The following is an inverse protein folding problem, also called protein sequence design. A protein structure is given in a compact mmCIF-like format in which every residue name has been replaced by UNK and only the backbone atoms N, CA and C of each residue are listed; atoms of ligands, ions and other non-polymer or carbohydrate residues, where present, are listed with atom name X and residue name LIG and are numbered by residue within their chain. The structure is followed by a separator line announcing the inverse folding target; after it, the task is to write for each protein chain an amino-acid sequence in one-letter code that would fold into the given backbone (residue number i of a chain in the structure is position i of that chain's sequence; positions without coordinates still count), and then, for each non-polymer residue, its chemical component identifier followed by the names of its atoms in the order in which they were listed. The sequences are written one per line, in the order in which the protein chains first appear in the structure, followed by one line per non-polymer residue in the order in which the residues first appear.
data_IF_314795978204
#
_entry.id   IF_314795978204
#
_cell.length_a   1.000
_cell.length_b   1.000
_cell.length_c   1.000
_cell.angle_alpha   90.00
_cell.angle_beta   90.00
_cell.angle_gamma   90.00
#
_symmetry.space_group_name_H-M   'P 1'
#
loop_
_entity.id
_entity.type
_entity.pdbx_description
1 polymer ?
#
# COMPACT_ATOMS: atom_id res chain seq x y z
N UNK A 1 2.49 -32.07 1.60
CA UNK A 1 1.28 -30.96 2.44
C UNK A 1 0.62 -29.51 1.55
N UNK A 2 0.93 -29.77 0.18
CA UNK A 2 0.66 -28.79 -0.96
C UNK A 2 -0.41 -28.85 -1.38
N UNK A 3 -1.16 -30.15 -1.24
CA UNK A 3 -3.03 -30.17 -1.29
C UNK A 3 -3.67 -29.90 -0.17
N UNK A 4 -3.16 -30.00 0.77
CA UNK A 4 -3.84 -29.43 2.09
C UNK A 4 -4.33 -27.84 2.68
N UNK A 5 -5.32 -27.99 2.84
CA UNK A 5 -5.40 -26.45 3.34
C UNK A 5 -5.07 -26.00 4.56
N UNK A 6 -4.50 -25.33 4.64
CA UNK A 6 -3.60 -24.60 6.27
C UNK A 6 -4.48 -24.70 7.71
N UNK A 7 -5.57 -25.15 7.46
CA UNK A 7 -6.50 -25.82 9.07
C UNK A 7 -6.15 -26.88 9.09
N UNK A 8 -5.84 -28.17 8.13
CA UNK A 8 -5.71 -29.01 8.22
C UNK A 8 -4.40 -29.38 8.49
N UNK A 9 -3.35 -29.00 7.87
CA UNK A 9 -1.97 -28.56 8.30
C UNK A 9 -1.78 -28.39 9.97
N UNK A 10 -2.43 -27.34 10.64
CA UNK A 10 -2.38 -27.23 11.76
C UNK A 10 -3.11 -28.31 12.60
N UNK A 11 -4.13 -29.25 12.34
CA UNK A 11 -4.83 -29.95 13.49
C UNK A 11 -3.80 -31.24 13.18
N UNK A 12 -3.17 -31.55 12.05
CA UNK A 12 -2.15 -32.12 11.48
C UNK A 12 -1.11 -32.11 12.56
N UNK A 13 -0.26 -30.87 12.65
CA UNK A 13 1.14 -29.90 13.57
C UNK A 13 0.35 -30.74 15.00
N UNK A 14 -0.76 -30.28 15.85
CA UNK A 14 -1.38 -30.82 17.16
C UNK A 14 -1.62 -32.05 17.46
N UNK A 15 -1.97 -32.50 16.51
CA UNK A 15 -2.01 -34.51 16.40
C UNK A 15 -0.91 -34.81 16.80
N UNK A 16 0.22 -34.61 16.33
CA UNK A 16 1.57 -34.42 16.21
C UNK A 16 2.19 -34.29 17.46
N UNK A 17 1.94 -33.39 18.66
CA UNK A 17 2.68 -32.66 19.39
C UNK A 17 3.89 -31.31 19.12
N UNK A 18 3.38 -30.75 17.87
CA UNK A 18 4.63 -29.76 17.69
C UNK A 18 3.77 -28.70 18.13
N UNK A 19 4.98 -28.08 18.95
CA UNK A 19 4.75 -26.40 19.33
C UNK A 19 4.25 -25.27 18.51
N UNK A 20 4.47 -25.18 17.03
CA UNK A 20 4.06 -24.48 16.47
C UNK A 20 2.77 -24.52 15.80
N UNK A 21 1.88 -25.68 16.04
CA UNK A 21 0.80 -25.67 15.53
C UNK A 21 -0.28 -24.22 15.74
N UNK A 22 -0.22 -23.53 17.00
CA UNK A 22 -0.98 -23.05 17.28
C UNK A 22 -0.40 -21.56 17.10
N UNK A 23 1.02 -21.66 16.30
CA UNK A 23 1.81 -20.20 16.48
C UNK A 23 0.86 -19.66 14.97
N UNK A 24 0.22 -17.96 15.41
CA UNK A 24 -0.12 -17.19 14.49
C UNK A 24 0.79 -16.99 13.50
N UNK A 25 0.18 -16.85 12.13
CA UNK A 25 0.90 -16.49 10.87
C UNK A 25 2.10 -15.13 11.24
N UNK A 26 2.75 -15.07 10.68
CA UNK A 26 3.82 -13.92 10.92
C UNK A 26 3.02 -13.05 9.75
N UNK A 27 2.47 -12.04 10.19
CA UNK A 27 1.52 -10.52 9.39
C UNK A 27 2.72 -9.76 9.25
N UNK A 28 3.41 -9.40 10.11
CA UNK A 28 4.52 -8.12 10.33
C UNK A 28 6.03 -8.60 10.00
N UNK A 29 6.65 -7.98 10.55
CA UNK A 29 7.77 -7.50 9.70
C UNK A 29 8.77 -8.40 11.19
N UNK A 30 9.18 -9.32 11.27
CA UNK A 30 9.70 -10.49 12.29
C UNK A 30 10.60 -9.62 13.39
N UNK A 31 11.52 -8.58 12.62
CA UNK A 31 12.67 -7.78 13.63
C UNK A 31 12.05 -6.28 13.87
N UNK A 32 10.66 -5.93 14.36
CA UNK A 32 9.75 -5.44 14.74
C UNK A 32 8.57 -5.88 15.48
N UNK A 33 8.60 -6.28 16.55
CA UNK A 33 7.83 -7.21 16.85
C UNK A 33 6.84 -6.01 17.51
N UNK A 34 6.66 -4.93 17.41
CA UNK A 34 5.88 -4.05 18.41
C UNK A 34 4.83 -3.64 16.95
N UNK A 35 5.27 -3.73 16.16
CA UNK A 35 4.81 -2.97 14.79
C UNK A 35 4.98 -1.47 14.40
N UNK A 36 5.84 -0.54 15.75
CA UNK A 36 6.50 0.53 15.84
C UNK A 36 6.91 1.09 14.91
N UNK A 37 6.81 0.90 13.51
CA UNK A 37 7.68 1.18 12.23
C UNK A 37 8.39 2.74 12.33
N UNK A 38 7.31 3.51 12.99
CA UNK A 38 8.29 4.41 13.06
C UNK A 38 8.82 4.89 13.73
N UNK A 39 9.07 4.82 15.07
CA UNK A 39 9.72 4.48 15.72
C UNK A 39 11.27 3.74 15.74
N UNK A 40 11.17 2.91 15.02
CA UNK A 40 11.94 1.67 14.43
C UNK A 40 12.94 2.89 13.57
N UNK A 41 12.44 3.24 12.49
CA UNK A 41 13.20 4.06 11.41
C UNK A 41 14.18 5.13 12.14
N UNK A 42 12.92 6.06 12.94
CA UNK A 42 13.41 7.38 14.10
C UNK A 42 15.19 6.96 15.07
N UNK A 43 14.85 5.71 15.24
CA UNK A 43 16.23 5.20 15.99
C UNK A 43 17.37 5.18 15.13
N UNK A 44 16.95 4.44 13.76
CA UNK A 44 18.60 4.57 12.76
C UNK A 44 18.83 5.96 12.10
N UNK A 45 17.50 6.47 11.75
CA UNK A 45 18.24 7.68 10.92
C UNK A 45 17.50 9.05 11.18
N UNK A 46 17.17 9.20 13.33
CA UNK A 46 16.95 10.22 13.36
C UNK A 46 15.61 11.18 13.29
N UNK A 47 15.31 11.28 14.66
CA UNK A 47 14.03 11.71 14.42
C UNK A 47 13.19 12.42 13.03
N UNK A 48 11.37 12.20 13.33
CA UNK A 48 11.24 12.96 11.63
C UNK A 48 10.48 14.38 12.10
N UNK A 49 10.90 15.42 11.38
CA UNK A 49 10.82 16.65 11.68
C UNK A 49 9.25 16.86 10.91
N UNK A 50 8.65 17.51 12.24
CA UNK A 50 7.09 18.01 11.38
C UNK A 50 6.73 18.56 10.34
N UNK A 51 6.00 18.68 9.54
CA UNK A 51 5.40 19.23 8.41
C UNK A 51 3.81 19.36 8.21
N UNK A 52 4.04 20.10 7.01
CA UNK A 52 2.25 20.47 6.57
C UNK A 52 1.76 19.34 5.96
N UNK A 53 -0.01 19.10 6.76
CA UNK A 53 -0.70 18.50 6.22
C UNK A 53 -1.41 19.73 4.94
N UNK A 54 -1.85 19.65 3.89
CA UNK A 54 -2.37 20.38 2.87
C UNK A 54 -3.49 19.70 2.24
N UNK A 55 -4.30 20.32 2.42
CA UNK A 55 -5.69 20.41 2.53
C UNK A 55 -6.40 20.03 0.62
N UNK A 56 -7.09 19.09 0.55
CA UNK A 56 -7.61 19.11 -0.64
C UNK A 56 -7.93 20.51 -1.73
N UNK A 57 -8.01 21.88 -0.99
CA UNK A 57 -8.20 23.05 -1.55
C UNK A 57 -6.59 23.74 -2.16
N UNK A 58 -5.84 23.12 -1.33
CA UNK A 58 -4.41 23.13 -1.28
C UNK A 58 -3.51 24.39 -0.37
N UNK A 59 -4.53 24.15 0.55
CA UNK A 59 -4.16 25.12 1.46
C UNK A 59 -3.72 24.40 2.76
N UNK A 60 -2.92 24.85 3.70
CA UNK A 60 -2.18 23.91 4.99
C UNK A 60 -3.22 23.71 5.78
N UNK A 61 -3.87 22.71 6.67
CA UNK A 61 -4.83 22.31 7.31
C UNK A 61 -4.51 21.77 8.74
N UNK A 62 -3.31 21.66 8.64
CA UNK A 62 -2.75 21.26 10.49
C UNK A 62 -1.46 20.75 9.88
N UNK A 63 -0.60 20.20 11.31
CA UNK A 63 0.65 19.91 11.16
C UNK A 63 1.07 18.52 11.27
N UNK A 64 1.54 17.57 10.49
CA UNK A 64 2.12 15.93 11.01
C UNK A 64 3.61 15.69 11.84
N UNK A 65 3.69 14.44 12.50
CA UNK A 65 4.36 14.77 13.15
C UNK A 65 6.06 14.12 12.52
N UNK A 66 5.84 14.07 10.89
CA UNK A 66 7.17 13.42 10.01
C UNK A 66 6.15 12.57 8.68
N UNK A 67 7.05 12.91 7.99
CA UNK A 67 6.00 11.84 6.88
C UNK A 67 6.16 10.17 6.95
N UNK A 68 7.15 9.54 7.52
CA UNK A 68 6.92 8.27 7.87
C UNK A 68 6.05 7.63 8.48
N UNK A 69 5.68 8.36 9.16
CA UNK A 69 4.18 8.12 10.24
C UNK A 69 2.34 8.09 9.03
N UNK A 70 2.82 8.44 7.61
CA UNK A 70 1.59 8.34 6.61
C UNK A 70 1.74 7.54 5.56
N UNK A 71 1.16 6.90 5.14
CA UNK A 71 0.53 6.08 3.89
C UNK A 71 -0.15 6.60 3.01
N UNK A 72 -0.34 6.38 1.70
CA UNK A 72 -1.36 6.92 0.70
C UNK A 72 -2.34 5.91 0.45
N UNK A 73 -3.67 6.26 0.97
CA UNK A 73 -5.03 6.08 1.53
C UNK A 73 -4.88 6.03 2.78
N UNK A 74 -4.29 6.31 3.73
CA UNK A 74 -4.70 6.49 4.87
C UNK A 74 -5.78 7.49 5.13
N UNK A 75 -6.41 7.10 5.87
CA UNK A 75 -8.05 7.77 6.40
C UNK A 75 -7.55 8.33 8.19
N UNK A 76 -7.60 7.43 8.86
CA UNK A 76 -7.45 7.40 10.16
C UNK A 76 -5.93 8.06 10.81
N UNK A 77 -5.83 8.75 11.67
CA UNK A 77 -4.79 9.13 12.70
C UNK A 77 -4.42 10.17 12.25
N UNK A 78 -4.68 11.14 11.09
CA UNK A 78 -4.39 12.33 10.70
C UNK A 78 -4.26 13.28 11.37
N UNK A 79 -5.30 13.22 12.35
CA UNK A 79 -5.39 14.42 13.51
C UNK A 79 -5.72 15.68 13.09
N UNK A 80 -6.53 15.80 11.77
CA UNK A 80 -6.87 17.03 10.68
C UNK A 80 -8.28 16.39 11.15
N UNK A 81 -9.28 18.33 10.88
CA UNK A 81 -10.98 17.99 11.07
C UNK A 81 -10.77 18.99 9.75
N UNK A 82 -11.34 18.64 9.00
CA UNK A 82 -11.60 19.49 7.50
C UNK A 82 -13.58 19.26 7.84
N UNK A 83 -14.18 18.56 8.95
CA UNK A 83 -15.51 18.10 8.83
C UNK A 83 -16.61 17.41 7.52
N UNK A 84 -15.42 16.70 6.97
CA UNK A 84 -15.44 15.67 5.47
C UNK A 84 -14.33 14.66 5.98
N UNK A 85 -14.84 13.39 5.45
CA UNK A 85 -13.26 12.22 5.49
C UNK A 85 -12.47 12.70 4.39
N UNK A 86 -11.48 12.88 4.60
CA UNK A 86 -10.17 12.68 3.67
C UNK A 86 -9.24 11.97 4.05
N UNK A 87 -8.10 11.33 2.72
CA UNK A 87 -7.16 10.82 2.82
C UNK A 87 -6.11 11.36 2.30
N UNK A 88 -4.92 10.32 2.74
CA UNK A 88 -3.43 10.67 1.76
C UNK A 88 -3.61 10.50 0.83
N UNK A 89 -3.55 11.32 -0.37
CA UNK A 89 -3.15 11.55 -1.63
C UNK A 89 -1.87 10.99 -1.90
N UNK A 90 -0.72 12.00 -1.37
CA UNK A 90 0.59 11.99 -2.32
C UNK A 90 1.10 12.92 -0.52
N UNK A 91 2.39 11.99 -0.64
CA UNK A 91 3.28 12.07 0.41
C UNK A 91 4.77 13.21 -0.69
N UNK A 92 5.32 14.44 -0.19
CA UNK A 92 6.09 15.05 -1.12
C UNK A 92 7.79 14.87 0.51
N UNK A 93 8.27 14.10 0.33
CA UNK A 93 9.50 14.32 0.75
C UNK A 93 10.00 15.61 0.97
N UNK A 94 10.51 16.01 -0.39
CA UNK A 94 11.40 17.19 -0.38
C UNK A 94 10.96 18.58 0.79
N UNK A 95 9.81 18.68 0.32
CA UNK A 95 8.77 19.81 0.45
C UNK A 95 8.35 19.90 2.15
N UNK A 96 8.52 18.31 2.57
CA UNK A 96 7.95 17.96 3.96
C UNK A 96 6.72 17.93 3.80
N UNK A 97 5.92 17.04 3.09
CA UNK A 97 4.44 18.10 3.35
C UNK A 97 3.30 16.51 2.75
N UNK A 98 2.40 16.28 3.91
CA UNK A 98 1.35 15.47 3.10
C UNK A 98 0.18 16.07 2.28
N UNK A 99 0.06 15.77 1.34
CA UNK A 99 -1.23 16.03 0.34
C UNK A 99 -2.79 15.41 0.62
N UNK A 100 -3.82 15.98 1.14
CA UNK A 100 -5.03 15.44 1.37
C UNK A 100 -6.15 15.31 0.36
N UNK A 101 -6.95 14.21 0.00
CA UNK A 101 -8.09 14.52 -1.12
C UNK A 101 -8.97 13.80 -0.39
N UNK A 102 -10.45 14.15 -1.04
CA UNK A 102 -11.61 14.08 -0.53
C UNK A 102 -11.82 12.29 -1.03
N UNK A 103 -13.12 11.72 -0.93
CA UNK A 103 -12.76 10.01 -1.37
C UNK A 103 -12.92 9.99 -2.84
N UNK A 104 -13.51 10.98 -3.13
CA UNK A 104 -14.12 10.86 -4.91
C UNK A 104 -12.44 10.98 -5.43
N UNK A 105 -11.19 12.12 -5.48
CA UNK A 105 -9.92 12.16 -5.49
C UNK A 105 -9.32 11.34 -5.15
N UNK A 106 -9.46 10.24 -4.75
CA UNK A 106 -8.22 8.96 -4.41
C UNK A 106 -8.47 8.06 -5.56
N UNK A 107 -9.45 8.04 -6.47
CA UNK A 107 -9.44 7.01 -7.41
C UNK A 107 -9.09 7.54 -8.62
N UNK A 108 -7.98 6.52 -9.17
CA UNK A 108 -6.92 6.48 -10.49
C UNK A 108 -7.67 5.57 -11.51
N UNK A 109 -7.64 5.86 -12.77
CA UNK A 109 -8.12 5.19 -13.69
C UNK A 109 -6.76 4.20 -14.30
N UNK A 110 -5.77 5.13 -14.30
CA UNK A 110 -4.61 4.27 -14.72
C UNK A 110 -3.18 4.49 -13.37
N UNK A 111 -2.36 3.66 -13.86
CA UNK A 111 -1.24 2.82 -13.30
C UNK A 111 0.10 3.13 -14.06
N UNK A 112 1.39 3.65 -13.74
CA UNK A 112 2.36 2.65 -14.64
C UNK A 112 3.51 2.33 -13.95
N UNK A 113 3.62 1.33 -14.38
CA UNK A 113 4.70 0.14 -13.98
C UNK A 113 6.18 0.51 -14.13
N UNK A 114 6.90 1.03 -13.16
CA UNK A 114 8.46 0.79 -13.84
C UNK A 114 9.33 -0.64 -13.33
N UNK A 115 10.46 -0.93 -13.52
CA UNK A 115 10.96 -1.58 -13.12
C UNK A 115 10.30 -3.43 -13.05
N UNK A 116 9.47 -3.55 -13.93
CA UNK A 116 8.94 -4.83 -14.06
C UNK A 116 9.66 -6.20 -13.71
N UNK A 117 9.21 -6.61 -12.47
CA UNK A 117 9.66 -8.27 -12.40
C UNK A 117 8.59 -9.18 -12.64
N UNK A 118 8.85 -9.93 -13.52
CA UNK A 118 7.89 -10.65 -14.66
C UNK A 118 7.93 -12.01 -14.54
N UNK A 119 7.71 -13.12 -14.44
CA UNK A 119 8.04 -14.38 -13.76
C UNK A 119 8.04 -14.90 -15.70
N UNK A 120 7.50 -14.65 -16.41
CA UNK A 120 6.73 -14.83 -18.19
C UNK A 120 7.71 -13.48 -18.64
N UNK A 121 7.85 -13.40 -18.57
CA UNK A 121 8.75 -11.38 -19.41
C UNK A 121 7.94 -11.53 -21.25
N UNK A 122 8.03 -12.24 -21.59
CA UNK A 122 8.05 -12.85 -23.15
C UNK A 122 5.87 -12.68 -23.48
N UNK A 123 5.42 -13.09 -21.98
CA UNK A 123 3.85 -13.22 -22.34
C UNK A 123 3.71 -11.46 -22.31
N UNK A 124 4.02 -10.67 -21.48
CA UNK A 124 3.42 -9.06 -21.74
C UNK A 124 2.94 -8.57 -22.82
N UNK A 125 2.11 -8.54 -23.77
CA UNK A 125 2.09 -7.40 -24.60
C UNK A 125 1.22 -6.44 -24.83
N UNK A 126 1.11 -5.77 -25.71
CA UNK A 126 0.42 -4.31 -25.93
C UNK A 126 -0.73 -4.78 -26.41
N UNK A 127 -1.98 -4.03 -25.20
CA UNK A 127 -3.46 -4.22 -25.43
C UNK A 127 -3.96 -5.69 -24.67
N UNK A 128 -3.06 -6.20 -23.84
CA UNK A 128 -3.43 -7.56 -22.93
C UNK A 128 -4.30 -7.13 -21.97
N UNK A 129 -5.12 -7.95 -22.17
CA UNK A 129 -6.30 -7.48 -20.47
C UNK A 129 -5.79 -8.71 -19.80
N UNK A 130 -5.70 -7.92 -18.65
CA UNK A 130 -5.32 -8.88 -17.11
C UNK A 130 -6.07 -8.64 -15.76
N UNK A 131 -5.90 -9.42 -14.83
CA UNK A 131 -6.39 -8.83 -13.86
C UNK A 131 -5.80 -8.44 -12.74
N UNK A 132 -5.61 -7.13 -12.15
CA UNK A 132 -4.33 -6.63 -11.29
C UNK A 132 -4.52 -6.32 -10.33
N UNK A 133 -4.16 -6.38 -9.17
CA UNK A 133 -4.27 -6.26 -7.87
C UNK A 133 -3.24 -5.26 -7.61
N UNK A 134 -3.61 -3.63 -7.07
CA UNK A 134 -2.95 -2.52 -6.85
C UNK A 134 -2.00 -2.88 -5.34
N UNK A 135 -3.13 -4.20 -4.36
CA UNK A 135 -2.28 -4.40 -2.93
C UNK A 135 -2.52 -5.94 -2.63
N UNK A 136 -2.13 -6.68 -2.30
CA UNK A 136 -2.02 -7.73 -1.49
C UNK A 136 -3.26 -8.50 -1.32
N UNK A 137 -4.02 -7.48 -0.62
CA UNK A 137 -4.92 -7.52 -0.10
C UNK A 137 -6.54 -7.15 -0.80
N UNK A 138 -6.23 -6.18 -2.10
CA UNK A 138 -6.70 -5.97 -3.02
C UNK A 138 -7.54 -7.18 -3.93
N UNK A 139 -9.00 -6.95 -3.65
CA UNK A 139 -10.05 -7.72 -5.16
C UNK A 139 -8.90 -7.52 -5.88
N UNK A 140 -8.94 -8.54 -7.66
CA UNK A 140 -8.38 -8.06 -8.91
C UNK A 140 -8.87 -7.42 -9.39
N UNK A 141 -8.65 -6.46 -10.31
CA UNK A 141 -9.40 -5.11 -10.94
C UNK A 141 -9.15 -5.75 -12.51
N UNK A 142 -10.15 -5.48 -13.39
CA UNK A 142 -10.15 -5.85 -14.55
C UNK A 142 -9.05 -4.63 -15.31
N UNK A 143 -8.21 -4.68 -15.89
CA UNK A 143 -7.54 -3.82 -16.93
C UNK A 143 -6.77 -3.96 -17.89
N UNK A 144 -6.60 -3.28 -18.53
CA UNK A 144 -5.79 -3.56 -20.22
C UNK A 144 -4.27 -3.02 -19.67
N UNK A 145 -3.71 -3.91 -20.26
CA UNK A 145 -1.98 -3.48 -20.10
C UNK A 145 -1.63 -2.59 -21.56
N UNK A 146 -0.98 -1.73 -21.55
CA UNK A 146 0.10 -1.23 -22.97
C UNK A 146 1.47 -0.86 -22.23
N UNK A 147 2.09 -1.22 -23.11
CA UNK A 147 4.06 -0.73 -23.16
C UNK A 147 4.09 0.00 -23.92
N UNK A 148 4.31 1.29 -23.32
CA UNK A 148 4.62 2.30 -23.39
C UNK A 148 6.22 2.89 -23.40
N UNK A 149 7.09 3.39 -23.94
CA UNK A 149 8.54 4.07 -23.14
C UNK A 149 9.01 3.04 -22.82
N UNK A 150 9.09 1.60 -22.46
CA UNK A 150 10.12 1.11 -21.69
C UNK A 150 9.12 0.57 -20.15
N UNK A 151 7.74 1.42 -20.23
CA UNK A 151 6.83 1.38 -19.12
C UNK A 151 5.93 0.41 -19.47
N UNK A 152 5.18 0.34 -18.37
CA UNK A 152 3.84 -0.86 -18.74
C UNK A 152 2.53 0.35 -17.87
N UNK A 153 1.76 0.65 -19.02
CA UNK A 153 0.90 1.20 -18.26
C UNK A 153 -0.61 0.28 -17.78
N UNK A 154 -1.01 0.59 -16.99
CA UNK A 154 -2.56 -0.41 -16.82
C UNK A 154 -3.48 0.70 -16.31
N UNK A 155 -4.20 0.27 -17.52
CA UNK A 155 -6.27 0.78 -17.60
C UNK A 155 -6.68 0.24 -16.87
N UNK A 156 -7.66 0.81 -15.77
CA UNK A 156 -8.15 -0.09 -14.84
C UNK A 156 -9.88 0.17 -16.05
N UNK A 157 -10.32 -1.16 -15.73
CA UNK A 157 -11.85 -1.16 -16.65
C UNK A 157 -12.41 -0.21 -15.22
N UNK A 158 -12.35 0.01 -14.30
CA UNK A 158 -13.46 1.23 -12.91
C UNK A 158 -11.91 1.79 -12.61
N UNK A 159 -12.31 2.57 -11.86
CA UNK A 159 -11.00 3.31 -10.81
C UNK A 159 -10.39 2.68 -10.03
N UNK A 160 -9.65 2.73 -9.17
CA UNK A 160 -8.71 2.05 -8.61
C UNK A 160 -8.28 3.19 -7.57
N UNK A 161 -9.06 2.22 -5.83
CA UNK A 161 -8.96 3.84 -4.86
C UNK A 161 -7.10 3.70 -4.46
N UNK A 162 -6.86 4.34 -4.58
CA UNK A 162 -5.54 5.37 -3.96
C UNK A 162 -4.56 4.00 -4.19
N UNK A 163 -4.12 3.12 -5.45
CA UNK A 163 -3.06 3.22 -5.84
C UNK A 163 -1.89 3.67 -5.34
N UNK A 164 -0.69 3.50 -4.50
CA UNK A 164 0.32 3.48 -3.98
C UNK A 164 1.71 2.78 -4.35
N UNK A 165 2.57 3.62 -4.99
CA UNK A 165 3.63 3.06 -5.04
C UNK A 165 4.40 1.95 -4.29
N UNK A 166 5.54 1.09 -4.83
CA UNK A 166 5.85 -0.06 -4.23
C UNK A 166 5.86 -1.20 -4.70
#
# INVERSE_FOLDING_TARGET
LSHLPKPEVREIAERAGLSCAKKPDSQEICFIPDNDYARFIEERLGKSEPGEFISPEGLPCGTHQGIIHYTIGQRKGLGVALGRPVFVKAIDPAANRVYLADAADSFEEEVFLTDLSCTFPDSIQSGMEAEVKIRSRANPAKATLTLENGLVRVRFAEPQRAPAPG
#
